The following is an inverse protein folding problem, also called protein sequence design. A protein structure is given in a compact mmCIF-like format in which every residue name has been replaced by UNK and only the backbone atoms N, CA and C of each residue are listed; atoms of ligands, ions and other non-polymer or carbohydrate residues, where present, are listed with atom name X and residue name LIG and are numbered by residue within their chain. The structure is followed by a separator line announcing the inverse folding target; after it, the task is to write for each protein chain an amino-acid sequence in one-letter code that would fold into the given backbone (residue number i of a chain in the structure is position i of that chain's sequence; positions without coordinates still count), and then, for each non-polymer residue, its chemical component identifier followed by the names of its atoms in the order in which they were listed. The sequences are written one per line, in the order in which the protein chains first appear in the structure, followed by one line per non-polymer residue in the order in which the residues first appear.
data_IF_145843291836
#
_entry.id   IF_145843291836
#
_cell.length_a   1.000
_cell.length_b   1.000
_cell.length_c   1.000
_cell.angle_alpha   90.00
_cell.angle_beta   90.00
_cell.angle_gamma   90.00
#
_symmetry.space_group_name_H-M   'P 1'
#
loop_
_entity.id
_entity.type
_entity.pdbx_description
1 polymer ?
#
# COMPACT_ATOMS: atom_id res chain seq x y z
N UNK A 1 -42.85 -1.84 -10.24
CA UNK A 1 -42.96 -0.13 -10.07
C UNK A 1 -42.38 0.79 -10.43
N UNK A 2 -42.75 1.93 -10.17
CA UNK A 2 -42.00 3.41 -10.80
C UNK A 2 -41.01 3.47 -9.71
N UNK A 3 -40.96 3.16 -8.47
CA UNK A 3 -40.28 3.31 -7.34
C UNK A 3 -39.15 2.57 -7.58
N UNK A 4 -38.79 1.04 -7.88
CA UNK A 4 -37.98 0.11 -8.27
C UNK A 4 -36.71 1.12 -9.65
N UNK A 5 -37.68 1.56 -10.54
CA UNK A 5 -37.00 2.13 -11.36
C UNK A 5 -35.87 3.49 -11.10
N UNK A 6 -36.51 3.68 -10.21
CA UNK A 6 -36.66 5.43 -10.11
C UNK A 6 -34.95 5.04 -8.85
N UNK A 7 -34.78 4.06 -7.83
CA UNK A 7 -33.89 3.36 -7.18
C UNK A 7 -32.69 2.90 -7.81
N UNK A 8 -33.07 2.28 -9.12
CA UNK A 8 -32.07 2.11 -10.03
C UNK A 8 -31.33 3.09 -10.45
N UNK A 9 -32.12 3.79 -11.04
CA UNK A 9 -31.32 4.87 -11.56
C UNK A 9 -30.59 5.43 -11.10
N UNK A 10 -30.81 6.14 -9.08
CA UNK A 10 -30.69 6.54 -8.48
C UNK A 10 -28.69 5.88 -7.82
N UNK A 11 -29.09 4.59 -7.88
CA UNK A 11 -28.20 4.05 -7.85
C UNK A 11 -26.84 3.96 -8.89
N UNK A 12 -27.55 3.56 -10.04
CA UNK A 12 -26.23 4.23 -11.48
C UNK A 12 -25.50 5.37 -11.55
N UNK A 13 -26.43 5.86 -11.06
CA UNK A 13 -25.89 7.77 -11.34
C UNK A 13 -24.61 7.64 -9.92
N UNK A 14 -25.39 7.49 -8.82
CA UNK A 14 -24.63 7.62 -7.58
C UNK A 14 -23.03 6.79 -7.92
N UNK A 15 -23.37 5.41 -9.01
CA UNK A 15 -21.85 4.30 -8.53
C UNK A 15 -21.18 5.59 -10.01
N UNK A 16 -22.02 6.19 -10.61
CA UNK A 16 -20.85 6.97 -12.02
C UNK A 16 -19.53 7.11 -11.67
N UNK A 17 -19.01 7.82 -10.68
CA UNK A 17 -18.17 8.20 -10.30
C UNK A 17 -16.90 6.80 -9.82
N UNK A 18 -17.33 5.96 -9.43
CA UNK A 18 -16.62 5.05 -9.21
C UNK A 18 -16.45 3.91 -10.39
N UNK A 19 -17.12 4.05 -11.32
CA UNK A 19 -17.16 2.99 -12.43
C UNK A 19 -15.90 3.80 -13.06
N UNK A 20 -16.18 4.99 -13.44
CA UNK A 20 -14.85 5.99 -14.25
C UNK A 20 -13.56 5.99 -13.40
N UNK A 21 -13.61 6.65 -11.69
CA UNK A 21 -12.50 6.06 -11.29
C UNK A 21 -11.76 4.54 -11.83
N UNK A 22 -12.87 3.24 -11.59
CA UNK A 22 -12.22 2.33 -11.61
C UNK A 22 -11.74 1.61 -13.49
N UNK A 23 -12.51 2.34 -14.21
CA UNK A 23 -12.45 2.90 -15.59
C UNK A 23 -10.77 3.02 -16.05
N UNK A 24 -10.30 4.40 -15.28
CA UNK A 24 -9.13 5.02 -15.21
C UNK A 24 -8.49 4.18 -14.66
N UNK A 25 -8.09 3.84 -13.87
CA UNK A 25 -7.35 2.89 -13.19
C UNK A 25 -7.31 1.52 -13.67
N UNK A 26 -7.94 0.94 -14.15
CA UNK A 26 -7.79 -0.11 -15.44
C UNK A 26 -6.70 0.39 -16.44
N UNK A 27 -6.81 1.18 -17.19
CA UNK A 27 -6.23 1.69 -18.07
C UNK A 27 -4.75 1.85 -17.85
N UNK A 28 -4.92 2.84 -16.53
CA UNK A 28 -3.33 3.21 -16.41
C UNK A 28 -2.71 1.78 -15.78
N UNK A 29 -3.07 0.89 -15.13
CA UNK A 29 -2.63 -0.89 -14.77
C UNK A 29 -2.58 -1.48 -15.76
N UNK A 30 -2.89 -1.42 -17.03
CA UNK A 30 -2.65 -1.77 -18.21
C UNK A 30 -1.22 -1.24 -19.09
N UNK A 31 -1.16 0.11 -18.84
CA UNK A 31 0.20 0.58 -19.07
C UNK A 31 1.30 0.69 -18.04
N UNK A 32 0.72 0.39 -17.28
CA UNK A 32 2.01 -0.10 -16.07
C UNK A 32 2.75 -1.67 -16.68
N UNK A 33 1.54 -2.62 -16.64
CA UNK A 33 1.83 -3.98 -17.06
C UNK A 33 2.85 -3.53 -18.04
N UNK A 34 2.39 -3.34 -19.82
CA UNK A 34 3.47 -2.97 -21.02
C UNK A 34 4.61 -2.51 -20.66
N UNK A 35 5.19 -1.62 -19.27
CA UNK A 35 6.11 -0.97 -18.97
C UNK A 35 6.83 -2.13 -18.03
N UNK A 36 6.44 -2.49 -17.34
CA UNK A 36 6.76 -3.06 -16.17
C UNK A 36 6.34 -5.04 -15.74
N UNK A 37 7.85 -5.56 -15.32
CA UNK A 37 7.01 -6.49 -14.75
C UNK A 37 6.99 -7.08 -13.55
N UNK A 38 5.98 -7.80 -13.49
CA UNK A 38 5.99 -7.75 -11.01
C UNK A 38 6.21 -9.24 -11.22
N UNK A 39 7.34 -9.75 -10.15
CA UNK A 39 7.45 -10.74 -9.90
C UNK A 39 7.32 -11.10 -8.10
N UNK A 40 6.75 -12.30 -7.95
CA UNK A 40 6.93 -12.65 -6.67
C UNK A 40 7.82 -13.41 -6.04
N UNK A 41 8.86 -13.07 -5.43
CA UNK A 41 9.68 -13.49 -4.22
C UNK A 41 9.36 -13.90 -2.87
N UNK A 42 10.09 -14.61 -2.68
CA UNK A 42 9.74 -15.32 -1.40
C UNK A 42 11.10 -15.09 -0.67
N UNK A 43 11.94 -15.10 -1.32
CA UNK A 43 13.66 -14.30 -0.70
C UNK A 43 13.50 -12.74 -1.20
N UNK A 44 13.81 -12.32 -0.35
CA UNK A 44 14.08 -10.52 -0.61
C UNK A 44 15.25 -10.45 -1.25
N UNK A 45 15.05 -9.51 -2.41
CA UNK A 45 16.68 -9.52 -3.20
C UNK A 45 17.45 -8.23 -2.16
N UNK A 46 18.76 -8.05 -2.57
CA UNK A 46 19.62 -7.68 -1.61
C UNK A 46 19.19 -5.91 -2.23
N UNK A 47 19.06 -5.73 -3.53
CA UNK A 47 18.98 -4.39 -4.24
C UNK A 47 17.31 -3.61 -2.92
N UNK A 48 16.74 -4.66 -2.68
CA UNK A 48 15.35 -4.25 -2.10
C UNK A 48 15.28 -3.25 -1.04
N UNK A 49 16.40 -3.87 0.24
CA UNK A 49 16.88 -3.79 1.14
C UNK A 49 17.22 -1.71 1.02
N UNK A 50 18.30 -1.75 0.04
CA UNK A 50 18.78 -0.88 -0.67
C UNK A 50 17.77 0.54 -0.74
N UNK A 51 16.93 -0.30 -1.40
CA UNK A 51 15.87 0.68 -2.17
C UNK A 51 14.99 1.22 -0.88
N UNK A 52 14.50 0.35 -0.29
CA UNK A 52 13.73 1.11 0.84
C UNK A 52 14.46 1.45 2.45
N UNK A 53 15.87 2.09 1.86
CA UNK A 53 16.56 2.98 2.80
C UNK A 53 17.09 4.11 2.63
N UNK A 54 16.90 3.76 1.37
CA UNK A 54 17.64 5.14 0.36
C UNK A 54 16.39 6.47 -0.48
N UNK A 55 15.60 6.96 0.24
CA UNK A 55 14.57 7.54 0.04
C UNK A 55 14.50 9.10 0.03
N UNK A 56 15.69 9.09 0.24
CA UNK A 56 15.92 11.09 0.85
C UNK A 56 14.99 11.30 2.00
N UNK A 57 14.46 10.72 2.74
CA UNK A 57 13.81 11.35 4.05
C UNK A 57 14.44 11.30 5.04
N UNK A 58 14.75 12.51 5.90
CA UNK A 58 15.56 12.76 6.97
C UNK A 58 15.49 11.92 8.27
N UNK A 59 14.41 11.36 8.51
CA UNK A 59 13.74 10.23 9.30
C UNK A 59 13.11 9.56 8.98
N UNK A 60 12.90 8.18 9.07
CA UNK A 60 12.52 7.00 8.68
C UNK A 60 12.98 5.52 9.74
N UNK A 61 12.21 4.51 9.80
CA UNK A 61 11.85 3.56 10.39
C UNK A 61 13.66 2.78 9.36
N UNK A 62 13.94 1.59 10.12
CA UNK A 62 14.73 1.44 8.71
C UNK A 62 14.19 -0.18 8.51
N UNK A 63 13.80 -0.02 7.41
CA UNK A 63 13.08 -1.18 6.49
C UNK A 63 14.11 -1.97 5.69
N UNK A 64 15.35 -1.98 6.06
CA UNK A 64 16.64 -3.49 5.63
C UNK A 64 15.92 -4.44 5.38
N UNK A 65 16.16 -5.32 4.32
CA UNK A 65 16.35 -6.66 4.02
C UNK A 65 16.15 -7.29 4.72
N UNK A 66 16.69 -7.13 5.84
CA UNK A 66 16.16 -8.38 6.83
C UNK A 66 15.25 -8.09 7.92
N UNK A 67 14.77 -7.08 8.11
CA UNK A 67 13.28 -6.21 8.37
C UNK A 67 12.34 -7.13 7.36
N UNK A 68 12.44 -6.44 6.03
CA UNK A 68 11.61 -7.09 4.76
C UNK A 68 11.70 -8.15 4.78
N UNK A 69 12.44 -9.15 4.94
CA UNK A 69 12.53 -11.16 5.00
C UNK A 69 11.66 -11.60 6.35
N UNK A 70 11.79 -10.75 7.62
CA UNK A 70 11.28 -11.17 8.41
C UNK A 70 9.71 -10.85 8.51
N UNK A 71 9.22 -9.71 7.94
CA UNK A 71 7.86 -8.88 7.80
C UNK A 71 7.42 -10.50 6.81
N UNK A 72 8.15 -10.20 5.88
CA UNK A 72 7.18 -11.43 4.85
C UNK A 72 7.22 -13.04 5.53
N UNK A 73 7.89 -13.39 6.10
CA UNK A 73 8.08 -14.88 6.40
C UNK A 73 7.26 -14.97 8.10
N UNK A 74 7.10 -13.91 8.90
CA UNK A 74 6.18 -13.86 10.06
C UNK A 74 4.85 -13.84 9.91
N UNK A 75 3.98 -14.70 9.55
CA UNK A 75 2.84 -14.34 10.19
C UNK A 75 2.44 -13.93 11.81
N UNK A 76 2.37 -13.07 12.33
CA UNK A 76 2.47 -13.00 13.73
C UNK A 76 0.95 -13.02 14.45
N UNK A 77 -0.18 -12.93 13.17
CA UNK A 77 -1.36 -13.18 14.13
C UNK A 77 -1.57 -14.76 13.36
N UNK A 78 -1.06 -15.63 12.90
CA UNK A 78 -1.19 -16.88 12.28
C UNK A 78 -2.26 -17.91 12.08
N UNK A 79 -3.21 -16.99 11.71
CA UNK A 79 -4.44 -18.05 10.42
C UNK A 79 -4.07 -18.38 9.36
N UNK A 80 -4.73 -19.47 9.30
CA UNK A 80 -3.79 -20.08 8.17
C UNK A 80 -4.39 -19.23 7.16
N UNK A 81 -5.70 -18.99 6.56
CA UNK A 81 -5.97 -17.90 5.28
C UNK A 81 -5.36 -16.48 5.10
N UNK A 82 -4.32 -16.23 6.18
CA UNK A 82 -3.96 -14.95 5.81
C UNK A 82 -2.21 -15.43 5.17
N UNK A 83 -2.02 -14.47 4.15
CA UNK A 83 -1.41 -14.39 3.09
C UNK A 83 -0.56 -13.18 3.29
N UNK A 84 0.88 -13.02 3.35
CA UNK A 84 2.20 -12.09 3.03
C UNK A 84 2.80 -12.45 1.96
N UNK A 85 3.02 -11.54 1.01
CA UNK A 85 3.97 -11.50 -0.33
C UNK A 85 4.51 -10.20 -0.66
N UNK A 86 5.82 -10.65 -1.18
CA UNK A 86 6.63 -9.60 -1.29
C UNK A 86 6.74 -9.79 -3.14
N UNK A 87 6.53 -7.95 -4.13
CA UNK A 87 6.86 -8.40 -5.00
C UNK A 87 7.84 -7.55 -5.73
N UNK A 88 8.86 -7.70 -6.58
CA UNK A 88 9.66 -7.26 -7.25
C UNK A 88 9.06 -6.69 -8.54
N UNK A 89 9.39 -5.42 -9.07
CA UNK A 89 8.88 -4.90 -9.87
C UNK A 89 10.23 -4.73 -11.28
N UNK A 90 10.26 -5.21 -12.15
CA UNK A 90 11.49 -4.85 -13.25
C UNK A 90 10.89 -4.62 -14.58
N UNK A 91 11.93 -3.30 -15.20
CA UNK A 91 11.50 -3.08 -16.56
C UNK A 91 11.74 -4.06 -17.24
N UNK A 92 11.33 -3.98 -18.73
CA UNK A 92 11.28 -5.29 -19.92
C UNK A 92 12.40 -5.61 -19.81
N UNK A 93 13.17 -4.58 -19.73
CA UNK A 93 15.55 -5.62 -19.50
C UNK A 93 15.67 -6.32 -18.38
N UNK A 94 15.27 -6.66 -17.13
CA UNK A 94 15.13 -6.87 -16.14
C UNK A 94 15.68 -6.23 -15.04
N UNK A 95 15.63 -4.70 -15.27
CA UNK A 95 16.49 -3.88 -14.06
C UNK A 95 15.52 -3.76 -13.21
N UNK A 96 15.86 -3.66 -11.84
CA UNK A 96 15.02 -3.68 -10.58
C UNK A 96 14.24 -1.84 -10.50
N UNK A 97 12.90 -1.60 -10.85
CA UNK A 97 12.58 -0.41 -10.80
C UNK A 97 11.86 -0.13 -9.81
N UNK A 98 11.05 -0.97 -8.22
CA UNK A 98 10.75 -0.93 -7.21
C UNK A 98 10.56 -2.23 -6.22
N UNK A 99 9.36 -2.33 -5.43
CA UNK A 99 8.43 -3.17 -5.05
C UNK A 99 7.57 -2.90 -4.04
N UNK A 100 6.54 -3.84 -3.79
CA UNK A 100 5.92 -3.34 -2.97
C UNK A 100 5.09 -4.98 -1.83
N UNK A 101 5.11 -4.95 -0.56
CA UNK A 101 4.93 -5.58 -0.07
C UNK A 101 2.97 -5.70 0.66
N UNK A 102 2.46 -6.46 0.44
CA UNK A 102 1.36 -7.02 0.51
C UNK A 102 1.13 -7.74 1.76
N UNK A 103 0.03 -7.61 2.62
CA UNK A 103 -0.76 -8.46 3.23
C UNK A 103 -2.07 -8.58 3.30
N UNK A 104 -2.62 -10.20 3.35
CA UNK A 104 -3.95 -10.15 3.31
C UNK A 104 -4.32 -10.88 4.72
N UNK A 105 -5.13 -9.95 5.52
CA UNK A 105 -5.78 -10.66 6.81
C UNK A 105 -6.90 -11.33 6.62
N UNK A 106 -7.23 -12.64 7.37
CA UNK A 106 -8.69 -12.61 7.55
C UNK A 106 -9.14 -12.34 8.67
N UNK A 107 -10.28 -11.81 9.09
CA UNK A 107 -10.70 -11.84 10.19
C UNK A 107 -12.35 -12.60 9.92
N UNK A 108 -12.61 -13.42 11.19
CA UNK A 108 -13.74 -13.74 11.33
C UNK A 108 -14.73 -12.76 11.35
N UNK A 109 -14.57 -11.92 12.25
CA UNK A 109 -15.09 -10.81 12.53
C UNK A 109 -14.51 -9.15 12.77
N UNK A 110 -14.76 -8.44 11.76
CA UNK A 110 -14.64 -7.41 12.22
C UNK A 110 -15.77 -6.11 12.57
N UNK A 111 -16.17 -5.90 13.33
CA UNK A 111 -17.68 -5.31 13.68
C UNK A 111 -18.39 -5.87 13.01
N UNK A 112 -19.51 -5.25 12.55
CA UNK A 112 -20.61 -5.71 11.99
C UNK A 112 -20.61 -6.66 10.56
N UNK A 113 -19.54 -6.90 9.95
CA UNK A 113 -19.00 -7.82 8.98
C UNK A 113 -18.31 -8.91 9.43
N UNK A 114 -18.52 -10.14 9.00
CA UNK A 114 -17.91 -11.65 9.40
C UNK A 114 -16.93 -12.25 8.05
N UNK A 115 -16.43 -12.56 8.69
CA UNK A 115 -15.74 -13.54 7.40
C UNK A 115 -14.80 -13.00 6.27
N UNK A 116 -14.75 -11.92 6.53
CA UNK A 116 -13.46 -10.49 5.61
C UNK A 116 -11.97 -10.79 5.18
N UNK A 117 -11.59 -10.73 4.15
CA UNK A 117 -10.37 -10.26 4.25
C UNK A 117 -9.65 -9.05 4.13
N UNK A 118 -9.26 -8.77 4.93
CA UNK A 118 -8.35 -7.18 4.94
C UNK A 118 -7.45 -7.02 4.26
N UNK A 119 -7.02 -6.54 3.28
CA UNK A 119 -5.70 -6.39 2.52
C UNK A 119 -4.99 -4.95 2.79
N UNK A 120 -3.37 -5.25 3.34
CA UNK A 120 -3.03 -3.70 3.40
C UNK A 120 -1.60 -3.93 2.72
N UNK A 121 -1.24 -2.83 2.09
CA UNK A 121 -0.06 -2.11 1.62
C UNK A 121 0.55 -2.01 2.46
N UNK A 122 1.63 -2.64 2.78
CA UNK A 122 2.95 -2.71 4.26
C UNK A 122 3.93 -2.10 3.77
N UNK A 123 4.34 -2.02 2.75
CA UNK A 123 5.62 -1.62 2.80
C UNK A 123 6.07 -1.10 0.46
N UNK A 124 6.73 -0.10 0.21
CA UNK A 124 6.64 0.03 -1.44
C UNK A 124 8.01 1.16 -1.48
N UNK A 125 8.75 1.14 -2.17
CA UNK A 125 9.97 1.72 -2.44
C UNK A 125 10.06 2.05 -4.52
N UNK A 126 10.58 2.80 -4.84
CA UNK A 126 10.95 3.06 -6.03
C UNK A 126 11.98 3.58 -6.19
N UNK A 127 13.14 3.43 -7.53
CA UNK A 127 14.65 3.67 -7.93
C UNK A 127 14.45 5.34 -8.36
N UNK A 128 12.98 5.73 -9.13
CA UNK A 128 12.39 6.58 -9.51
C UNK A 128 11.18 7.00 -9.77
N UNK A 129 10.80 8.13 -9.09
CA UNK A 129 9.45 8.22 -8.72
C UNK A 129 8.65 8.95 -10.10
N UNK A 130 9.58 9.77 -10.97
CA UNK A 130 9.18 10.02 -12.23
C UNK A 130 9.24 9.08 -13.38
N UNK A 131 9.38 7.89 -13.62
CA UNK A 131 9.47 6.88 -14.24
C UNK A 131 8.74 5.70 -13.49
N UNK A 132 7.96 5.41 -12.45
CA UNK A 132 7.49 4.69 -11.21
C UNK A 132 7.27 5.27 -10.05
N UNK A 133 6.01 6.09 -9.98
CA UNK A 133 5.14 6.83 -9.22
C UNK A 133 4.95 6.07 -8.07
N UNK A 134 5.16 6.72 -6.62
CA UNK A 134 4.34 5.35 -5.53
C UNK A 134 2.93 5.28 -5.75
N UNK A 135 2.23 6.30 -6.51
CA UNK A 135 0.95 5.74 -6.44
C UNK A 135 0.51 4.81 -8.13
N UNK A 136 1.27 4.70 -8.41
CA UNK A 136 1.65 3.38 -9.58
C UNK A 136 1.81 2.08 -9.14
N UNK A 137 2.53 2.13 -7.96
CA UNK A 137 3.13 0.76 -7.41
C UNK A 137 1.85 0.55 -6.51
N UNK A 138 1.21 1.28 -5.67
CA UNK A 138 -0.18 1.26 -4.80
C UNK A 138 -0.77 0.64 -5.84
N UNK A 139 -0.91 1.14 -7.09
CA UNK A 139 -2.29 0.42 -7.89
C UNK A 139 -1.61 -0.73 -8.67
N UNK A 140 -0.21 -1.05 -8.76
CA UNK A 140 0.02 -2.77 -8.88
C UNK A 140 -0.09 -3.59 -7.97
N UNK A 141 0.02 -2.74 -6.63
CA UNK A 141 -0.15 -4.04 -5.12
C UNK A 141 -1.85 -3.93 -5.44
N UNK A 142 -2.31 -3.06 -5.54
CA UNK A 142 -3.89 -3.46 -5.50
C UNK A 142 -4.21 -4.47 -6.09
N UNK A 143 -3.87 -4.54 -7.81
CA UNK A 143 -4.04 -5.46 -8.25
C UNK A 143 -3.39 -6.97 -8.10
N UNK A 144 -2.98 -6.89 -6.80
CA UNK A 144 -2.35 -8.22 -6.88
C UNK A 144 -3.07 -9.03 -5.47
N UNK A 145 -4.15 -8.51 -4.59
CA UNK A 145 -4.65 -8.85 -4.08
C UNK A 145 -5.86 -9.79 -4.40
N UNK A 146 -6.49 -10.76 -3.44
CA UNK A 146 -7.81 -11.42 -3.95
C UNK A 146 -8.99 -10.82 -4.58
N UNK A 147 -9.65 -11.37 -5.02
CA UNK A 147 -11.45 -10.98 -5.57
C UNK A 147 -12.24 -10.70 -4.72
N UNK A 148 -11.93 -11.36 -3.00
CA UNK A 148 -12.63 -11.51 -1.98
C UNK A 148 -12.02 -10.43 -0.99
N UNK A 149 -10.87 -9.81 -1.43
CA UNK A 149 -10.45 -8.46 -0.30
C UNK A 149 -11.60 -7.58 -0.56
N UNK A 150 -11.87 -7.55 1.01
CA UNK A 150 -13.44 -6.66 0.91
C UNK A 150 -12.66 -4.90 1.17
N UNK A 151 -11.55 -4.89 1.72
CA UNK A 151 -11.20 -3.33 1.25
C UNK A 151 -9.41 -3.11 1.39
N UNK A 152 -8.56 -2.47 1.20
CA UNK A 152 -7.39 -2.52 0.97
C UNK A 152 -7.20 -1.02 1.78
N UNK A 153 -5.86 -1.22 3.41
CA UNK A 153 -5.18 -0.34 3.68
C UNK A 153 -4.15 -0.16 3.19
N UNK A 154 -3.55 1.24 3.60
CA UNK A 154 -2.22 1.41 3.54
C UNK A 154 -1.88 3.07 4.05
N UNK A 155 -0.71 3.15 4.61
CA UNK A 155 -0.65 4.62 5.07
C UNK A 155 0.94 5.70 4.31
N UNK A 156 0.57 6.46 4.22
CA UNK A 156 1.56 7.73 3.75
C UNK A 156 1.69 8.68 4.64
N UNK A 157 2.64 9.05 4.70
CA UNK A 157 3.59 10.66 5.61
C UNK A 157 3.43 11.93 4.08
N UNK A 158 4.09 10.73 2.70
CA UNK A 158 3.90 12.05 1.72
C UNK A 158 2.29 12.50 1.05
N UNK A 159 2.32 14.34 1.21
CA UNK A 159 1.22 14.93 1.05
C UNK A 159 0.85 14.23 -0.60
N UNK A 160 2.08 14.40 -1.44
CA UNK A 160 1.81 14.19 -3.11
C UNK A 160 1.36 12.94 -2.91
N UNK A 161 2.18 11.21 -2.53
CA UNK A 161 1.16 10.39 -2.58
C UNK A 161 -0.37 10.33 -2.46
N UNK A 162 -0.59 10.52 -0.77
CA UNK A 162 -1.57 11.01 -0.73
C UNK A 162 -2.77 11.96 -1.29
N UNK A 163 -2.27 12.54 -2.32
CA UNK A 163 -3.23 13.46 -2.77
C UNK A 163 -3.73 12.66 -4.68
N UNK A 164 -2.70 11.72 -4.70
CA UNK A 164 -2.35 10.83 -5.74
C UNK A 164 -3.24 9.58 -5.89
N UNK A 165 -2.93 8.95 -4.24
CA UNK A 165 -3.90 7.62 -3.66
C UNK A 165 -5.43 8.45 -3.53
N UNK A 166 -6.28 9.35 -3.31
CA UNK A 166 -7.37 9.89 -3.63
C UNK A 166 -7.62 9.90 -5.10
N UNK A 167 -6.91 10.18 -6.18
CA UNK A 167 -7.44 9.91 -7.81
C UNK A 167 -7.38 8.73 -7.99
N UNK A 168 -6.78 7.78 -7.04
CA UNK A 168 -7.22 5.97 -7.36
C UNK A 168 -8.46 5.58 -6.98
N UNK A 169 -9.14 6.63 -5.81
CA UNK A 169 -10.27 5.91 -4.96
C UNK A 169 -9.88 6.05 -3.72
N UNK A 170 -8.56 6.39 -3.46
CA UNK A 170 -8.72 5.88 -1.22
C UNK A 170 -9.35 7.11 -0.86
N UNK A 171 -9.90 6.67 0.21
CA UNK A 171 -10.50 7.46 1.16
C UNK A 171 -9.60 7.51 2.52
N UNK A 172 -9.11 9.26 2.92
CA UNK A 172 -8.91 9.05 3.93
C UNK A 172 -9.85 8.79 5.37
N UNK A 173 -9.41 7.36 5.90
CA UNK A 173 -10.09 6.74 7.36
C UNK A 173 -9.52 7.37 8.71
N UNK A 174 -8.28 8.00 8.80
CA UNK A 174 -7.68 8.55 10.39
C UNK A 174 -6.27 9.41 10.19
N UNK A 175 -5.81 9.62 10.64
CA UNK A 175 -4.45 9.85 11.03
C UNK A 175 -4.07 9.27 12.22
N UNK A 176 -2.24 8.69 11.89
CA UNK A 176 -1.38 8.02 13.11
C UNK A 176 -1.36 9.18 13.75
N UNK A 177 -1.26 8.75 15.40
CA UNK A 177 0.11 9.87 16.09
C UNK A 177 0.96 8.94 16.34
N UNK A 178 2.37 9.60 16.09
CA UNK A 178 3.45 9.12 16.12
C UNK A 178 4.00 9.82 17.56
N UNK A 179 4.23 8.98 18.19
CA UNK A 179 5.12 9.64 19.70
C UNK A 179 6.26 9.50 19.39
N UNK A 180 7.19 10.81 19.86
CA UNK A 180 8.46 10.48 19.55
C UNK A 180 9.57 11.19 20.79
N UNK A 181 10.43 10.33 21.25
CA UNK A 181 10.35 10.88 22.71
C UNK A 181 12.42 11.22 22.43
N UNK A 182 12.67 12.38 22.33
CA UNK A 182 14.04 12.89 22.19
C UNK A 182 14.78 13.14 23.52
N UNK A 183 15.44 12.47 23.70
CA UNK A 183 16.03 12.95 25.39
C UNK A 183 17.35 13.65 25.34
N UNK A 184 17.99 13.75 24.19
CA UNK A 184 19.20 14.84 23.55
C UNK A 184 18.76 16.09 23.27
N UNK A 185 17.66 16.14 22.85
CA UNK A 185 16.93 17.23 22.09
C UNK A 185 17.63 17.14 20.36
N UNK A 186 18.11 15.95 19.93
CA UNK A 186 19.01 16.09 18.60
C UNK A 186 18.20 16.37 17.62
N UNK A 187 17.33 15.74 17.69
CA UNK A 187 15.98 16.10 16.75
C UNK A 187 14.62 17.10 16.24
N UNK A 188 15.38 18.62 16.46
CA UNK A 188 14.97 19.64 16.93
C UNK A 188 13.87 19.41 15.65
N UNK A 189 13.78 19.32 14.48
CA UNK A 189 12.68 19.22 13.28
C UNK A 189 11.81 18.10 13.16
N UNK A 190 12.01 16.81 14.27
CA UNK A 190 11.72 15.69 14.01
C UNK A 190 9.89 15.88 14.24
N UNK A 191 9.51 17.14 14.94
CA UNK A 191 7.97 17.30 14.82
C UNK A 191 7.15 17.79 13.22
N UNK A 192 8.38 18.17 12.03
CA UNK A 192 7.79 18.00 10.82
C UNK A 192 7.77 16.71 10.02
N UNK A 193 5.67 16.65 9.79
CA UNK A 193 5.84 15.20 9.44
C UNK A 193 6.56 15.17 7.83
N UNK A 194 6.48 15.89 6.95
CA UNK A 194 7.29 15.79 6.07
C UNK A 194 8.53 15.46 5.76
N UNK A 195 9.21 15.55 6.69
CA UNK A 195 10.78 14.98 6.98
C UNK A 195 10.64 13.87 7.11
N UNK A 196 9.54 12.70 7.42
CA UNK A 196 9.29 11.62 8.32
C UNK A 196 8.86 10.68 6.87
N UNK A 197 9.52 9.25 6.44
CA UNK A 197 8.95 8.14 5.56
C UNK A 197 7.86 7.36 6.51
N UNK A 198 6.72 6.98 6.76
CA UNK A 198 5.83 6.72 7.39
C UNK A 198 4.91 5.56 6.13
N UNK A 199 5.10 4.24 6.46
CA UNK A 199 4.71 3.30 6.01
C UNK A 199 3.58 2.42 6.56
N UNK A 200 2.79 1.91 6.47
CA UNK A 200 1.87 1.06 7.29
C UNK A 200 2.59 0.07 8.00
N UNK A 201 3.81 -0.54 7.45
CA UNK A 201 4.56 -1.50 8.20
C UNK A 201 5.54 -0.93 9.46
N UNK A 202 5.51 0.60 9.65
CA UNK A 202 5.96 1.49 10.78
C UNK A 202 5.07 1.74 11.86
N UNK A 203 3.40 1.43 11.49
CA UNK A 203 2.40 1.17 12.47
C UNK A 203 2.30 0.05 13.22
N UNK A 204 2.88 0.13 14.44
CA UNK A 204 2.68 -1.43 15.58
C UNK A 204 0.87 -2.15 15.82
N UNK A 205 0.25 -1.07 15.02
CA UNK A 205 -1.25 -1.92 14.39
C UNK A 205 -0.96 -3.33 13.47
N UNK A 206 -0.09 -3.68 13.66
CA UNK A 206 -0.10 -4.98 13.15
C UNK A 206 -0.39 -5.92 14.67
N UNK A 207 -0.87 -5.74 15.47
CA UNK A 207 -0.80 -6.40 16.56
C UNK A 207 -1.87 -6.10 16.97
N UNK A 208 -3.18 -5.06 16.62
CA UNK A 208 -4.23 -5.13 17.42
C UNK A 208 -5.73 -5.88 16.07
#
# INVERSE_FOLDING_TARGET
GMEGVLLELCSAIANLPIKCIDFMNRSRLNKLKKKFNTKEETIIPEWAGRMATSDGHKYMELHDRSWLQWNLDYNLMGHMRDKQSFYAIYDKKGKPQGFFMTKERFEERAGRYQNIIRGTIVEWATTDTDLLSEADIVLMAISTFSSDTFHVTTVTSDKNTEKRLKLLGFIRHGNFQMSFKDKKEQFKDASDQNLWRLRYGCCNTIIL
#
